data_IF_085017023879
#
_entry.id   IF_085017023879
#
_cell.length_a   1.000
_cell.length_b   1.000
_cell.length_c   1.000
_cell.angle_alpha   90.00
_cell.angle_beta   90.00
_cell.angle_gamma   90.00
#
_symmetry.space_group_name_H-M   'P 1'
#
loop_
_entity.id
_entity.type
_entity.pdbx_description
1 polymer ?
#
# COMPACT_ATOMS: atom_id res chain seq x y z
N UNK A 1 10.19 8.84 -1.60
CA UNK A 1 9.89 8.10 -2.81
C UNK A 1 8.28 8.53 -3.25
N UNK A 2 7.75 8.77 -3.87
CA UNK A 2 6.10 8.96 -4.02
C UNK A 2 5.49 8.00 -4.92
N UNK A 3 4.32 7.40 -4.85
CA UNK A 3 2.92 6.24 -5.16
C UNK A 3 3.60 5.83 -6.44
N UNK A 4 3.39 7.04 -7.30
CA UNK A 4 3.82 6.95 -8.37
C UNK A 4 4.83 6.17 -9.09
N UNK A 5 5.82 7.10 -8.42
CA UNK A 5 7.45 6.30 -8.90
C UNK A 5 7.65 4.88 -8.06
N UNK A 6 7.02 4.65 -6.72
CA UNK A 6 6.58 3.06 -6.33
C UNK A 6 5.88 2.21 -7.26
N UNK A 7 4.66 2.67 -7.42
CA UNK A 7 4.25 1.85 -8.76
C UNK A 7 4.99 1.82 -9.93
N UNK A 8 5.94 2.32 -10.23
CA UNK A 8 6.82 2.04 -11.35
C UNK A 8 7.71 1.05 -11.66
N UNK A 9 8.51 1.64 -10.01
CA UNK A 9 9.63 0.33 -9.95
C UNK A 9 9.00 -0.98 -9.90
N UNK A 10 7.71 -1.21 -9.17
CA UNK A 10 6.82 -2.43 -9.30
C UNK A 10 6.59 -2.93 -10.38
N UNK A 11 5.70 -2.45 -11.28
CA UNK A 11 5.84 -2.89 -12.55
C UNK A 11 6.96 -3.27 -13.38
N UNK A 12 8.04 -2.75 -13.35
CA UNK A 12 9.57 -2.78 -14.27
C UNK A 12 9.95 -4.67 -13.01
N UNK A 13 9.88 -4.85 -11.72
CA UNK A 13 10.15 -5.52 -10.92
C UNK A 13 9.75 -6.55 -10.69
N UNK A 14 8.21 -6.74 -10.03
CA UNK A 14 7.65 -7.55 -9.39
C UNK A 14 6.09 -7.89 -10.06
N UNK A 15 5.82 -6.58 -10.57
CA UNK A 15 4.13 -6.93 -11.09
C UNK A 15 4.23 -6.47 -13.02
N UNK A 16 5.19 -7.04 -13.68
CA UNK A 16 5.19 -6.73 -15.36
C UNK A 16 3.68 -6.32 -15.11
N UNK A 17 2.57 -7.16 -14.95
CA UNK A 17 1.16 -6.67 -15.16
C UNK A 17 0.72 -5.69 -14.43
N UNK A 18 1.26 -5.12 -13.33
CA UNK A 18 0.73 -3.90 -12.83
C UNK A 18 0.01 -3.11 -13.47
N UNK A 19 -1.72 -3.17 -13.33
CA UNK A 19 -2.62 -1.99 -14.07
C UNK A 19 -3.15 -1.34 -12.76
N UNK A 20 -3.38 -0.12 -13.27
CA UNK A 20 -3.92 1.27 -12.07
C UNK A 20 -5.80 1.22 -12.19
N UNK A 21 -6.07 1.40 -10.72
CA UNK A 21 -7.10 1.35 -10.51
C UNK A 21 -7.63 2.59 -11.64
N UNK A 22 -8.42 2.27 -12.33
CA UNK A 22 -9.51 3.45 -13.39
C UNK A 22 -10.09 4.46 -12.97
N UNK A 23 -10.99 4.50 -11.43
CA UNK A 23 -11.62 5.51 -10.66
C UNK A 23 -10.60 6.08 -9.86
N UNK A 24 -10.88 7.20 -9.35
CA UNK A 24 -10.77 7.97 -8.16
C UNK A 24 -11.04 7.92 -7.14
N UNK A 25 -12.12 7.09 -7.22
CA UNK A 25 -13.09 6.94 -6.09
C UNK A 25 -12.78 5.11 -5.44
N UNK A 26 -11.85 4.39 -6.36
CA UNK A 26 -11.04 3.37 -6.33
C UNK A 26 -10.73 3.04 -4.82
N UNK A 27 -10.92 2.15 -3.87
CA UNK A 27 -10.97 2.24 -2.50
C UNK A 27 -9.02 1.28 -2.66
N UNK A 28 -8.69 0.62 -3.88
CA UNK A 28 -7.37 0.26 -3.73
C UNK A 28 -6.31 0.78 -4.87
N UNK A 29 -5.17 0.98 -5.18
CA UNK A 29 -4.32 1.72 -6.66
C UNK A 29 -4.38 0.86 -7.49
N UNK A 30 -4.10 -0.58 -7.10
CA UNK A 30 -3.16 -1.03 -8.11
C UNK A 30 -3.77 -2.51 -8.16
N UNK A 31 -3.85 -3.56 -9.38
CA UNK A 31 -4.41 -4.81 -9.79
C UNK A 31 -3.38 -5.72 -10.74
N UNK A 32 -2.66 -6.52 -10.12
CA UNK A 32 -1.87 -7.75 -10.55
C UNK A 32 -2.74 -8.85 -10.81
N UNK A 33 -3.37 -9.29 -12.11
CA UNK A 33 -4.22 -10.36 -12.39
C UNK A 33 -3.28 -11.80 -12.68
N UNK A 34 -2.22 -11.56 -12.90
CA UNK A 34 -1.10 -12.86 -12.95
C UNK A 34 -1.03 -13.33 -11.35
N UNK A 35 -0.77 -12.06 -10.36
CA UNK A 35 -0.88 -13.18 -8.97
C UNK A 35 -1.83 -12.95 -7.93
N UNK A 36 -3.16 -12.91 -8.65
CA UNK A 36 -4.28 -12.57 -8.28
C UNK A 36 -4.05 -11.57 -6.86
N UNK A 37 -3.88 -10.55 -7.08
CA UNK A 37 -3.77 -9.20 -6.18
C UNK A 37 -4.28 -7.80 -6.39
N UNK A 38 -5.17 -7.31 -5.48
CA UNK A 38 -5.66 -6.31 -5.62
C UNK A 38 -4.79 -5.61 -4.19
N UNK A 39 -4.29 -4.11 -4.28
CA UNK A 39 -3.22 -3.94 -4.44
C UNK A 39 -3.69 -2.45 -3.85
N UNK A 40 -3.31 -1.66 -2.58
CA UNK A 40 -2.84 -0.26 -1.75
C UNK A 40 -2.03 0.07 -1.66
N UNK A 41 -1.37 0.83 -2.56
CA UNK A 41 0.07 1.69 -2.24
C UNK A 41 -0.14 2.85 -1.23
N UNK A 42 0.96 2.74 -0.40
CA UNK A 42 0.92 4.00 0.34
C UNK A 42 3.18 4.47 0.25
N UNK A 43 2.86 5.85 0.62
CA UNK A 43 4.04 6.28 0.25
C UNK A 43 4.34 7.17 1.40
N UNK A 44 5.36 7.10 2.68
CA UNK A 44 5.24 7.52 3.75
C UNK A 44 6.90 8.72 3.72
N UNK A 45 6.80 9.80 4.27
CA UNK A 45 7.89 10.58 4.16
C UNK A 45 8.60 10.15 5.89
N UNK A 46 8.60 9.67 6.68
CA UNK A 46 8.49 9.62 7.80
C UNK A 46 8.35 7.60 7.94
N UNK A 47 9.73 7.57 8.56
CA UNK A 47 9.72 5.42 8.79
C UNK A 47 9.24 5.81 10.35
N UNK A 48 8.61 5.06 10.62
CA UNK A 48 8.11 4.28 11.72
C UNK A 48 7.68 2.34 11.30
N UNK A 49 8.32 1.85 12.78
CA UNK A 49 8.04 0.17 12.59
C UNK A 49 6.64 -0.15 12.53
N UNK A 50 5.69 0.62 13.16
CA UNK A 50 4.20 0.50 13.22
C UNK A 50 3.45 1.22 11.49
N UNK A 51 3.23 0.74 10.78
CA UNK A 51 2.83 1.43 9.81
C UNK A 51 1.30 1.55 9.74
N UNK A 52 0.78 2.93 9.47
CA UNK A 52 -0.45 3.11 10.13
C UNK A 52 -1.58 3.24 9.12
N UNK A 53 -2.71 2.21 8.66
CA UNK A 53 -3.67 1.75 8.01
C UNK A 53 -4.88 2.22 8.59
N UNK A 54 -5.82 2.86 7.38
CA UNK A 54 -7.05 3.87 7.95
C UNK A 54 -8.01 2.02 7.49
N UNK A 55 -8.93 2.10 9.10
CA UNK A 55 -9.77 1.04 9.27
C UNK A 55 -11.13 1.04 7.42
N UNK A 56 -11.26 1.74 7.09
CA UNK A 56 -12.23 2.23 5.60
C UNK A 56 -11.89 1.41 4.70
N UNK A 57 -10.05 1.52 4.48
CA UNK A 57 -9.04 1.01 3.61
C UNK A 57 -8.66 -0.35 3.71
N UNK A 58 -8.72 -0.61 5.07
CA UNK A 58 -8.25 -2.30 5.16
C UNK A 58 -10.01 -3.09 4.75
N UNK A 59 -10.93 -2.14 5.59
CA UNK A 59 -12.30 -3.58 5.26
C UNK A 59 -12.44 -3.32 3.45
N UNK A 60 -12.75 -2.40 3.03
CA UNK A 60 -12.59 -2.22 1.57
C UNK A 60 -11.93 -3.25 0.71
N UNK A 61 -10.85 -3.02 1.30
CA UNK A 61 -9.56 -3.71 0.45
C UNK A 61 -10.32 -5.42 0.55
N UNK A 62 -10.26 -5.76 1.26
CA UNK A 62 -10.66 -7.15 2.10
C UNK A 62 -11.79 -7.48 1.33
N UNK A 63 -12.93 -6.74 1.20
CA UNK A 63 -14.36 -7.29 0.51
C UNK A 63 -14.23 -7.16 -0.80
N UNK A 64 -13.52 -6.31 -1.29
CA UNK A 64 -13.36 -6.01 -2.70
C UNK A 64 -12.80 -7.17 -3.52
N UNK A 65 -11.52 -7.45 -2.45
CA UNK A 65 -10.62 -8.92 -2.70
C UNK A 65 -11.32 -9.86 -2.96
N UNK A 66 -12.03 -10.30 -1.80
CA UNK A 66 -12.72 -11.61 -1.68
C UNK A 66 -13.71 -12.18 -2.82
N UNK A 67 -14.38 -11.05 -2.48
CA UNK A 67 -15.57 -11.08 -4.19
C UNK A 67 -15.61 -11.40 -5.48
N UNK A 68 -13.87 -11.10 -5.52
CA UNK A 68 -13.39 -11.64 -7.20
C UNK A 68 -12.64 -12.55 -7.36
N UNK A 69 -12.50 -13.34 -5.86
CA UNK A 69 -11.31 -14.02 -5.64
C UNK A 69 -9.72 -13.72 -5.95
N UNK A 70 -9.08 -12.52 -5.35
CA UNK A 70 -8.07 -11.83 -5.38
C UNK A 70 -7.49 -12.02 -4.29
N UNK A 71 -6.09 -11.52 -3.65
CA UNK A 71 -5.41 -11.81 -2.50
C UNK A 71 -5.47 -9.93 -2.30
N UNK A 72 -5.49 -9.43 -0.77
CA UNK A 72 -5.47 -8.16 -0.54
C UNK A 72 -4.17 -7.99 0.04
N UNK A 73 -3.44 -6.65 -0.80
CA UNK A 73 -2.17 -6.72 -0.43
C UNK A 73 -2.11 -4.93 -0.17
N UNK A 74 -1.63 -4.91 0.69
CA UNK A 74 -0.60 -3.32 1.13
C UNK A 74 0.83 -3.38 0.74
N UNK A 75 1.44 -2.36 0.13
CA UNK A 75 2.24 -2.09 0.12
C UNK A 75 2.67 -0.55 0.29
N UNK A 76 3.73 -0.60 1.32
CA UNK A 76 4.37 0.57 1.71
C UNK A 76 5.78 1.49 1.83
N UNK A 77 5.88 1.99 1.22
CA UNK A 77 7.69 2.65 0.96
C UNK A 77 7.81 3.87 2.34
N UNK A 78 8.39 3.66 2.52
CA UNK A 78 9.37 4.63 3.86
C UNK A 78 10.79 5.16 3.15
N UNK A 79 11.26 5.95 4.11
CA UNK A 79 12.74 6.43 3.83
C UNK A 79 13.67 5.78 3.92
N UNK A 80 13.43 4.31 4.54
CA UNK A 80 14.23 3.14 4.72
C UNK A 80 14.11 1.78 3.80
N UNK A 81 13.02 1.70 3.19
CA UNK A 81 12.73 0.32 2.67
C UNK A 81 11.34 0.60 2.16
N UNK A 82 10.57 -1.04 1.33
CA UNK A 82 9.43 -0.91 1.10
C UNK A 82 8.87 -2.28 1.82
N UNK A 83 8.14 -2.29 1.96
CA UNK A 83 7.06 -3.95 2.89
C UNK A 83 5.67 -4.05 2.26
N UNK A 84 5.49 -5.45 1.94
CA UNK A 84 4.63 -5.59 1.31
C UNK A 84 3.91 -6.79 2.09
N UNK A 85 2.67 -6.80 2.49
CA UNK A 85 1.92 -7.06 3.31
C UNK A 85 0.74 -8.22 2.82
N UNK A 86 0.31 -9.89 3.56
CA UNK A 86 -0.82 -10.16 2.82
C UNK A 86 -2.09 -9.74 3.65
N UNK A 87 -2.81 -9.03 3.65
CA UNK A 87 -3.69 -8.13 4.76
C UNK A 87 -4.68 -9.43 5.33
N UNK A 88 -4.77 -10.40 4.25
CA UNK A 88 -6.04 -11.18 5.01
C UNK A 88 -5.01 -12.30 6.01
N UNK A 89 -3.70 -12.52 5.71
CA UNK A 89 -2.83 -13.27 6.73
C UNK A 89 -2.42 -13.03 7.87
N UNK A 90 -2.47 -11.13 7.84
CA UNK A 90 -2.39 -10.68 9.42
C UNK A 90 -3.73 -10.69 10.85
N UNK A 91 -2.87 -10.63 11.77
CA UNK A 91 -4.11 -10.47 12.88
C UNK A 91 -4.64 -9.02 12.59
N UNK A 92 -5.63 -9.09 12.57
CA UNK A 92 -6.63 -7.99 12.58
C UNK A 92 -5.88 -6.59 13.81
N UNK A 93 -5.65 -5.31 12.89
CA UNK A 93 -5.09 -4.81 13.70
C UNK A 93 -6.10 -4.35 14.55
N UNK A 94 -5.51 -3.63 15.94
CA UNK A 94 -6.08 -3.03 16.76
C UNK A 94 -6.80 -1.52 16.54
N UNK A 95 -7.86 -1.12 16.53
CA UNK A 95 -8.32 0.03 15.95
C UNK A 95 -8.45 1.05 16.54
N UNK A 96 -8.00 2.39 16.69
CA UNK A 96 -8.29 3.75 17.19
C UNK A 96 -8.65 4.84 16.72
N UNK A 97 -9.15 5.66 17.47
CA UNK A 97 -9.97 6.80 16.32
C UNK A 97 -8.63 7.85 16.60
N UNK A 98 -8.46 8.54 15.49
CA UNK A 98 -7.56 9.54 15.78
C UNK A 98 -7.87 10.19 15.02
N UNK A 99 -7.28 12.03 14.89
CA UNK A 99 -7.85 13.32 14.04
C UNK A 99 -6.37 13.23 13.23
N UNK A 100 -6.53 13.10 11.87
CA UNK A 100 -6.15 12.80 10.52
C UNK A 100 -6.46 13.92 9.92
N UNK A 101 -5.08 14.02 8.83
CA UNK A 101 -5.51 15.14 7.26
C UNK A 101 -6.78 14.39 7.05
N UNK A 102 -7.37 15.26 6.17
CA UNK A 102 -8.75 14.81 5.47
C UNK A 102 -8.32 14.32 4.28
N UNK A 103 -7.06 15.05 3.78
CA UNK A 103 -6.38 14.55 2.23
C UNK A 103 -5.21 14.63 2.74
N UNK A 104 -4.50 13.56 1.39
CA UNK A 104 -3.40 13.55 1.64
C UNK A 104 -2.73 14.62 1.08
N UNK A 105 -2.81 15.65 0.51
CA UNK A 105 -2.50 16.54 0.11
C UNK A 105 -2.62 18.10 1.08
N UNK A 106 -1.10 18.32 1.80
CA UNK A 106 -0.37 18.94 2.53
C UNK A 106 -1.34 20.14 2.48
N UNK A 107 -1.97 20.92 1.74
CA UNK A 107 -2.40 22.55 1.20
C UNK A 107 -4.17 22.00 2.38
N UNK A 108 -4.69 21.31 2.03
CA UNK A 108 -5.58 21.76 3.19
C UNK A 108 -5.69 21.30 4.62
N UNK A 109 -5.68 22.20 5.20
CA UNK A 109 -5.34 22.07 6.64
C UNK A 109 -6.98 21.22 7.84
N UNK A 110 -7.96 20.88 6.76
CA UNK A 110 -8.66 20.29 7.51
C UNK A 110 -8.50 18.80 8.12
N UNK A 111 -8.58 18.55 9.68
CA UNK A 111 -8.60 17.55 10.32
C UNK A 111 -10.15 16.65 10.19
N UNK A 112 -9.70 15.54 10.43
CA UNK A 112 -11.36 14.75 10.42
C UNK A 112 -10.84 13.38 10.94
N UNK A 113 -11.68 13.04 12.13
CA UNK A 113 -11.45 11.53 12.92
C UNK A 113 -11.34 10.76 12.20
N UNK A 114 -10.53 9.59 12.21
CA UNK A 114 -10.33 8.55 11.15
C UNK A 114 -10.26 7.38 12.32
N UNK A 115 -10.57 5.97 11.95
CA UNK A 115 -10.40 5.14 12.73
C UNK A 115 -9.18 4.21 11.74
N UNK A 116 -8.15 4.16 12.37
CA UNK A 116 -7.01 3.42 11.88
C UNK A 116 -6.47 2.37 13.00
N UNK A 117 -6.02 1.64 12.16
CA UNK A 117 -4.53 0.40 12.72
C UNK A 117 -3.41 0.85 12.63
N UNK A 118 -2.47 -0.61 13.10
CA UNK A 118 -1.28 -0.31 12.64
C UNK A 118 -0.69 -1.90 12.79
N UNK A 119 0.44 -2.03 11.47
CA UNK A 119 0.85 -2.90 11.35
C UNK A 119 2.44 -3.33 11.38
N UNK A 120 2.74 -3.75 12.19
CA UNK A 120 4.22 -3.29 12.12
C UNK A 120 5.60 -4.16 11.43
N UNK A 121 6.29 -3.57 10.69
CA UNK A 121 7.42 -3.81 9.10
C UNK A 121 7.49 -5.48 9.41
N UNK A 122 7.93 -5.94 10.50
CA UNK A 122 7.89 -7.37 11.14
C UNK A 122 7.17 -8.29 10.51
N UNK A 123 5.34 -8.07 10.10
CA UNK A 123 4.48 -8.68 9.78
C UNK A 123 4.97 -8.66 8.12
N UNK A 124 5.79 -7.72 7.88
CA UNK A 124 5.71 -8.00 6.60
C UNK A 124 7.11 -8.70 5.77
N UNK A 125 6.67 -8.98 4.47
CA UNK A 125 7.98 -9.38 3.35
C UNK A 125 8.90 -7.82 2.94
N UNK A 126 9.99 -7.93 3.72
CA UNK A 126 10.96 -6.58 3.15
C UNK A 126 11.00 -7.03 1.61
N UNK A 127 10.79 -6.02 0.69
CA UNK A 127 11.28 -6.12 -0.55
C UNK A 127 11.89 -4.97 -1.54
N UNK A 128 12.59 -4.50 -0.18
CA UNK A 128 13.77 -3.21 -1.09
C UNK A 128 14.09 -3.16 -1.71
N UNK A 129 15.33 -4.60 -2.26
CA UNK A 129 15.72 -5.15 -3.32
C UNK A 129 15.12 -4.93 -4.49
N UNK A 130 14.05 -4.57 -4.81
CA UNK A 130 13.30 -4.24 -5.86
C UNK A 130 13.80 -2.59 -6.55
N UNK A 131 14.23 -1.92 -5.62
CA UNK A 131 15.21 -0.72 -6.26
C UNK A 131 16.30 -1.02 -6.83
N UNK A 132 17.23 -1.79 -6.48
CA UNK A 132 18.65 -2.38 -6.97
C UNK A 132 17.96 -3.11 -8.24
N UNK A 133 16.96 -4.02 -8.24
CA UNK A 133 16.56 -4.74 -9.43
C UNK A 133 16.54 -3.64 -10.66
N UNK A 134 15.50 -2.76 -10.17
CA UNK A 134 15.14 -1.62 -11.42
C UNK A 134 16.11 -0.86 -12.10
N UNK A 135 17.06 -0.46 -10.91
CA UNK A 135 17.90 0.07 -11.91
C UNK A 135 18.64 -0.70 -12.67
N UNK A 136 18.81 -1.68 -12.65
CA UNK A 136 20.04 -2.93 -13.00
C UNK A 136 19.40 -2.59 -14.64
N UNK A 137 18.12 -2.40 -14.48
CA UNK A 137 17.28 -2.69 -15.95
C UNK A 137 17.19 -1.65 -17.09
N UNK A 138 17.46 -0.30 -16.09
CA UNK A 138 17.28 0.67 -16.88
C UNK A 138 18.77 0.73 -17.75
N UNK A 139 19.79 0.20 -17.76
CA UNK A 139 21.03 0.27 -18.48
C UNK A 139 21.16 -1.06 -19.25
N UNK A 140 20.21 -1.99 -19.58
CA UNK A 140 20.04 -2.88 -20.73
C UNK A 140 18.71 -2.13 -21.75
#
# INVERSE_FOLDING_TARGET
MNEKQLMGILKQTIYPDLDQSESTTSTFDCISFINLEMIELKSRRTHYDDLVIEKMKYDSLLEKSYKIGMKPIYICSTPIGIWRFKVSALPEPTWETKSMPKTTDFNNKNWVQKVVGFIHIKEGEDITYIIEKANTKSFR
#
